data_IF_536689549942
#
_entry.id   IF_536689549942
#
_cell.length_a   1.000
_cell.length_b   1.000
_cell.length_c   1.000
_cell.angle_alpha   90.00
_cell.angle_beta   90.00
_cell.angle_gamma   90.00
#
_symmetry.space_group_name_H-M   'P 1'
#
loop_
_entity.id
_entity.type
_entity.pdbx_description
1 polymer ?
#
# COMPACT_ATOMS: atom_id res chain seq x y z
N UNK A 1 -37.55 -29.36 -14.46
CA UNK A 1 -36.65 -28.56 -15.05
C UNK A 1 -35.76 -28.29 -14.72
N UNK A 2 -34.36 -27.69 -15.35
CA UNK A 2 -32.99 -27.21 -14.57
C UNK A 2 -32.80 -25.83 -14.35
N UNK A 3 -33.31 -25.59 -12.63
CA UNK A 3 -33.21 -23.85 -12.29
C UNK A 3 -31.69 -23.82 -11.82
N UNK A 4 -31.24 -22.36 -12.21
CA UNK A 4 -29.86 -21.77 -11.60
C UNK A 4 -30.50 -20.90 -10.48
N UNK A 5 -29.97 -20.26 -9.65
CA UNK A 5 -30.34 -19.34 -8.21
C UNK A 5 -28.47 -18.78 -7.75
N UNK A 6 -28.43 -17.76 -7.72
CA UNK A 6 -27.47 -17.22 -7.25
C UNK A 6 -27.71 -16.84 -5.72
N UNK A 7 -26.49 -16.89 -4.75
CA UNK A 7 -26.54 -16.26 -3.52
C UNK A 7 -25.74 -15.19 -3.14
N UNK A 8 -25.65 -13.95 -3.01
CA UNK A 8 -24.66 -12.72 -2.90
C UNK A 8 -24.96 -12.79 -1.36
N UNK A 9 -23.18 -12.07 -0.79
CA UNK A 9 -23.19 -11.99 0.50
C UNK A 9 -22.05 -10.78 0.87
N UNK A 10 -22.55 -9.59 1.13
CA UNK A 10 -21.14 -8.69 1.36
C UNK A 10 -21.55 -8.56 2.64
N UNK A 11 -20.14 -7.91 3.30
CA UNK A 11 -20.22 -7.34 4.60
C UNK A 11 -18.99 -6.05 4.56
N UNK A 12 -18.95 -5.96 5.80
CA UNK A 12 -17.59 -4.68 5.96
C UNK A 12 -16.83 -5.53 6.94
N UNK A 13 -15.48 -5.41 6.81
CA UNK A 13 -14.79 -6.30 7.60
C UNK A 13 -13.66 -4.74 8.05
N UNK A 14 -12.94 -5.20 9.33
CA UNK A 14 -11.84 -4.34 9.75
C UNK A 14 -10.86 -4.39 9.23
N UNK A 15 -10.03 -3.18 8.64
CA UNK A 15 -9.08 -3.40 8.02
C UNK A 15 -7.84 -4.11 8.50
N UNK A 16 -7.74 -4.18 9.35
CA UNK A 16 -6.58 -4.58 10.16
C UNK A 16 -6.95 -6.17 10.49
N UNK A 17 -7.96 -6.41 9.78
CA UNK A 17 -8.10 -8.24 9.98
C UNK A 17 -8.53 -8.85 8.61
N UNK A 18 -7.45 -8.11 7.61
CA UNK A 18 -7.46 -8.17 6.19
C UNK A 18 -6.50 -9.66 6.40
N UNK A 19 -6.16 -10.44 5.71
CA UNK A 19 -5.26 -11.39 5.44
C UNK A 19 -4.72 -11.32 4.10
N UNK A 20 -3.35 -11.54 3.48
CA UNK A 20 -2.78 -11.52 2.22
C UNK A 20 -3.64 -12.03 0.97
N UNK A 21 -3.87 -11.96 0.27
CA UNK A 21 -4.76 -13.13 -0.74
C UNK A 21 -2.81 -13.52 -1.80
N UNK A 22 -3.26 -14.71 -1.93
CA UNK A 22 -2.32 -15.49 -2.85
C UNK A 22 -2.93 -15.52 -4.25
N UNK A 23 -2.29 -14.25 -4.97
CA UNK A 23 -2.68 -14.96 -6.49
C UNK A 23 -1.37 -14.58 -7.42
N UNK A 24 -1.47 -14.60 -8.65
CA UNK A 24 -0.30 -14.44 -9.65
C UNK A 24 0.54 -12.97 -9.54
N UNK A 25 -0.44 -12.00 -8.88
CA UNK A 25 0.55 -10.98 -8.08
C UNK A 25 0.50 -11.11 -7.22
N UNK A 26 1.80 -10.76 -6.41
CA UNK A 26 2.07 -10.83 -5.34
C UNK A 26 2.59 -9.58 -4.27
N UNK A 27 1.80 -8.79 -3.54
CA UNK A 27 1.55 -7.52 -2.34
C UNK A 27 2.46 -8.04 -1.33
N UNK A 28 3.26 -6.99 -0.87
CA UNK A 28 4.04 -6.90 0.71
C UNK A 28 3.71 -5.69 0.79
N UNK A 29 3.21 -5.01 2.09
CA UNK A 29 3.44 -3.50 2.53
C UNK A 29 4.14 -3.71 3.95
N UNK A 30 5.30 -2.75 4.09
CA UNK A 30 6.00 -2.79 5.14
C UNK A 30 6.03 -1.39 5.58
N UNK A 31 5.74 -1.27 7.08
CA UNK A 31 6.03 0.62 7.92
C UNK A 31 7.77 0.50 8.24
N UNK A 32 8.41 1.31 7.88
CA UNK A 32 9.68 1.91 8.61
C UNK A 32 9.84 2.64 9.23
N UNK A 33 10.10 3.11 10.45
CA UNK A 33 10.65 4.52 10.79
C UNK A 33 11.74 4.86 10.66
N UNK A 34 11.69 6.23 9.82
CA UNK A 34 12.69 6.89 9.61
C UNK A 34 13.61 7.81 10.48
N UNK A 35 14.79 7.55 10.61
CA UNK A 35 15.18 8.47 11.47
C UNK A 35 17.07 9.24 10.95
N UNK A 36 17.05 10.32 10.90
CA UNK A 36 18.21 10.58 10.11
C UNK A 36 19.24 10.92 11.61
N UNK A 37 20.28 10.42 11.23
CA UNK A 37 21.33 10.40 12.23
C UNK A 37 22.83 10.86 11.56
N UNK A 38 23.91 11.16 12.55
CA UNK A 38 25.10 12.17 11.34
C UNK A 38 26.04 10.88 10.77
N UNK A 39 25.12 10.10 10.64
CA UNK A 39 25.99 8.62 9.77
C UNK A 39 24.91 8.78 8.03
N UNK A 40 23.57 9.59 8.27
CA UNK A 40 22.92 9.57 7.29
C UNK A 40 21.65 8.69 7.71
N UNK A 41 20.39 8.45 7.01
CA UNK A 41 19.22 7.87 6.73
C UNK A 41 19.37 6.15 7.39
N UNK A 42 18.63 6.22 8.79
CA UNK A 42 18.22 4.68 9.71
C UNK A 42 16.89 4.71 9.15
N UNK A 43 16.79 3.37 8.66
CA UNK A 43 15.26 2.97 8.57
C UNK A 43 14.90 1.71 9.63
N UNK A 44 13.91 1.71 11.07
CA UNK A 44 13.64 0.59 11.60
C UNK A 44 12.16 0.32 10.97
N UNK A 45 12.15 -0.93 10.77
CA UNK A 45 10.96 -1.61 10.60
C UNK A 45 9.93 -1.75 11.97
N UNK A 46 8.84 -1.16 11.33
CA UNK A 46 7.72 -1.05 12.32
C UNK A 46 6.81 -2.27 12.72
N UNK A 47 7.06 -2.64 13.84
CA UNK A 47 6.18 -3.88 13.87
C UNK A 47 5.14 -4.00 14.98
N UNK A 48 4.64 -4.66 15.51
CA UNK A 48 3.38 -4.82 16.43
C UNK A 48 3.88 -4.54 17.74
N UNK A 49 3.34 -3.26 18.52
CA UNK A 49 4.01 -2.70 19.83
C UNK A 49 4.76 -1.55 19.39
N UNK A 50 5.47 -1.50 18.27
CA UNK A 50 6.37 -0.54 18.15
C UNK A 50 5.46 1.13 18.64
N UNK A 51 6.12 1.74 18.95
CA UNK A 51 5.56 3.19 19.61
C UNK A 51 6.28 4.46 18.34
N UNK A 52 5.54 5.13 17.58
CA UNK A 52 5.93 6.36 17.02
C UNK A 52 5.50 7.31 17.82
N UNK A 53 5.63 8.48 17.52
CA UNK A 53 5.67 9.47 18.23
C UNK A 53 5.66 10.80 16.96
N UNK A 54 4.31 11.70 17.48
CA UNK A 54 4.21 12.99 16.70
C UNK A 54 5.59 13.53 16.39
N UNK A 55 5.82 13.65 14.60
CA UNK A 55 6.76 14.60 14.20
C UNK A 55 7.33 13.19 13.32
N UNK A 56 7.09 11.72 13.58
CA UNK A 56 7.82 10.80 13.19
C UNK A 56 8.30 10.25 11.89
N UNK A 57 8.92 10.32 11.01
CA UNK A 57 8.74 10.17 9.54
C UNK A 57 8.50 8.86 9.48
N UNK A 58 7.45 8.07 8.78
CA UNK A 58 7.08 6.93 8.12
C UNK A 58 7.26 6.10 6.90
N UNK A 59 8.40 6.08 6.43
CA UNK A 59 8.69 5.09 5.05
C UNK A 59 7.92 4.01 4.67
N UNK A 60 6.72 3.75 3.97
CA UNK A 60 5.65 3.15 3.70
C UNK A 60 6.51 2.09 2.46
N UNK A 61 6.84 0.51 2.43
CA UNK A 61 7.66 0.08 1.02
C UNK A 61 6.69 -0.99 1.01
N UNK A 62 6.70 -0.69 -0.38
CA UNK A 62 5.59 -1.49 -1.06
C UNK A 62 6.29 -2.67 -1.96
N UNK A 63 6.36 -3.82 -1.66
CA UNK A 63 7.02 -4.45 -2.54
C UNK A 63 6.10 -5.23 -3.46
N UNK A 64 6.37 -5.45 -4.70
CA UNK A 64 5.34 -6.23 -5.91
C UNK A 64 6.02 -7.04 -6.54
N UNK A 65 5.67 -7.78 -6.38
CA UNK A 65 5.81 -9.14 -7.24
C UNK A 65 5.13 -9.98 -8.53
N UNK A 66 5.77 -9.71 -9.71
CA UNK A 66 4.53 -10.10 -11.21
C UNK A 66 5.20 -11.30 -11.19
N UNK A 67 4.36 -12.54 -12.06
CA UNK A 67 4.77 -13.55 -13.02
C UNK A 67 5.05 -13.48 -14.35
N UNK A 68 3.83 -12.62 -14.71
CA UNK A 68 3.64 -11.88 -15.83
C UNK A 68 3.20 -10.65 -16.56
N UNK A 69 3.50 -10.06 -17.60
CA UNK A 69 3.04 -8.69 -17.86
C UNK A 69 1.55 -8.42 -17.85
N UNK A 70 1.37 -7.37 -17.48
CA UNK A 70 -0.12 -7.05 -17.20
C UNK A 70 -0.26 -5.61 -17.73
N UNK A 71 -1.34 -5.03 -18.03
CA UNK A 71 -1.78 -3.65 -18.68
C UNK A 71 -2.98 -2.94 -17.67
N UNK A 72 -3.17 -1.53 -17.62
CA UNK A 72 -4.15 -1.14 -17.49
C UNK A 72 -4.40 -1.23 -15.47
N UNK A 73 -3.38 -1.14 -14.53
CA UNK A 73 -3.19 -1.79 -13.44
C UNK A 73 -3.30 -0.54 -12.45
N UNK A 74 -4.25 -0.68 -11.33
CA UNK A 74 -4.05 0.50 -10.23
C UNK A 74 -4.04 -0.05 -8.96
N UNK A 75 -3.01 0.35 -8.21
CA UNK A 75 -2.89 -0.01 -6.98
C UNK A 75 -3.01 1.41 -6.21
N UNK A 76 -4.13 1.24 -4.88
CA UNK A 76 -4.35 1.76 -4.24
C UNK A 76 -3.84 1.44 -3.01
N UNK A 77 -2.98 2.41 -2.00
CA UNK A 77 -2.54 2.28 -0.81
C UNK A 77 -3.15 3.37 0.16
N UNK A 78 -3.89 2.76 1.14
CA UNK A 78 -4.64 3.19 2.11
C UNK A 78 -3.13 3.69 3.26
N UNK A 79 -3.58 4.70 4.31
CA UNK A 79 -2.61 5.22 5.13
C UNK A 79 -3.56 5.32 6.64
N UNK A 80 -2.54 4.98 7.61
CA UNK A 80 -3.20 5.52 8.91
C UNK A 80 -3.62 7.55 9.12
N UNK A 81 -4.77 7.17 9.34
CA UNK A 81 -5.98 8.29 9.66
C UNK A 81 -4.54 9.64 10.47
N UNK A 82 -3.88 9.23 11.15
CA UNK A 82 -2.87 10.42 11.84
C UNK A 82 -1.68 10.52 11.11
N UNK A 83 -1.48 10.11 9.74
CA UNK A 83 0.02 10.07 9.18
C UNK A 83 -0.33 10.83 7.82
N UNK A 84 0.58 12.00 7.39
CA UNK A 84 0.27 12.45 6.85
C UNK A 84 1.50 12.71 5.30
N UNK A 85 1.13 12.82 3.84
CA UNK A 85 2.06 12.63 2.78
C UNK A 85 3.56 13.84 2.83
N UNK A 86 4.57 13.13 2.76
CA UNK A 86 5.57 14.45 2.93
C UNK A 86 5.32 14.85 1.60
N UNK A 87 4.68 14.11 0.26
CA UNK A 87 4.50 14.18 -1.18
C UNK A 87 3.44 14.18 -1.68
N UNK A 88 2.41 15.48 -1.96
CA UNK A 88 0.85 15.46 -2.29
C UNK A 88 1.05 15.88 -3.81
N UNK A 89 2.07 15.94 -4.59
CA UNK A 89 2.02 16.19 -6.08
C UNK A 89 1.65 14.87 -6.86
N UNK A 90 0.43 14.94 -7.69
CA UNK A 90 0.12 14.04 -8.02
C UNK A 90 1.34 14.19 -9.50
N UNK A 91 2.02 12.97 -10.43
CA UNK A 91 3.53 13.36 -11.26
C UNK A 91 3.49 12.14 -11.78
N UNK A 92 3.88 12.00 -13.14
CA UNK A 92 4.09 10.61 -13.95
C UNK A 92 5.49 10.77 -13.18
N UNK A 93 6.02 9.67 -12.69
CA UNK A 93 7.22 8.86 -12.44
C UNK A 93 8.01 7.41 -13.41
N UNK A 94 9.20 7.67 -13.59
CA UNK A 94 10.13 6.71 -14.51
C UNK A 94 11.04 6.22 -13.27
N UNK A 95 11.20 5.16 -13.20
CA UNK A 95 11.91 4.77 -12.04
C UNK A 95 12.32 2.49 -13.08
N UNK A 96 13.85 2.07 -12.44
CA UNK A 96 14.05 0.77 -13.02
C UNK A 96 13.24 0.14 -13.93
N UNK A 97 12.75 0.94 -14.74
CA UNK A 97 12.11 0.71 -16.42
C UNK A 97 10.95 0.56 -16.43
N UNK A 98 10.31 0.62 -15.13
CA UNK A 98 9.02 0.86 -14.92
C UNK A 98 8.12 3.06 -15.03
N UNK A 99 7.29 3.07 -16.00
CA UNK A 99 6.59 4.33 -15.73
C UNK A 99 5.04 4.33 -15.03
N UNK A 100 4.78 5.10 -14.48
CA UNK A 100 3.77 4.67 -13.52
C UNK A 100 2.96 6.42 -13.16
N UNK A 101 2.28 6.75 -12.94
CA UNK A 101 1.34 7.79 -12.64
C UNK A 101 1.40 7.64 -10.78
N UNK A 102 1.37 8.56 -10.12
CA UNK A 102 1.21 8.71 -8.99
C UNK A 102 0.29 9.47 -8.52
N UNK A 103 -0.65 9.28 -8.24
CA UNK A 103 -1.77 10.34 -7.21
C UNK A 103 -2.11 10.52 -5.77
N UNK A 104 -1.16 11.13 -5.15
CA UNK A 104 -0.90 11.46 -3.53
C UNK A 104 -2.88 12.04 -3.53
N UNK A 105 -3.76 10.91 -2.36
CA UNK A 105 -5.08 11.70 -1.86
C UNK A 105 -4.72 11.88 -0.28
N UNK A 106 -6.01 12.57 0.07
CA UNK A 106 -6.25 12.27 1.83
C UNK A 106 -5.82 11.15 2.38
N UNK A 107 -6.82 10.26 2.15
CA UNK A 107 -6.48 9.17 2.77
C UNK A 107 -5.85 7.66 1.60
N UNK A 108 -5.31 7.95 0.69
CA UNK A 108 -4.58 7.13 -0.30
C UNK A 108 -3.52 7.39 -1.14
N UNK A 109 -2.15 6.60 -1.14
CA UNK A 109 -1.53 7.01 -2.35
C UNK A 109 -2.02 5.95 -3.85
N UNK A 110 -2.10 6.46 -4.69
CA UNK A 110 -2.97 6.15 -5.99
C UNK A 110 -1.80 5.61 -6.85
N UNK A 111 -1.68 4.40 -7.69
CA UNK A 111 -0.29 4.22 -8.44
C UNK A 111 -1.22 3.97 -9.86
N UNK A 112 -0.76 4.33 -11.15
CA UNK A 112 -1.55 4.22 -12.27
C UNK A 112 -0.67 3.69 -13.50
N UNK A 113 -0.53 2.46 -13.57
CA UNK A 113 0.49 1.52 -14.46
C UNK A 113 -0.52 1.30 -15.86
N UNK A 114 0.21 1.67 -17.12
CA UNK A 114 -0.41 1.54 -18.54
C UNK A 114 0.54 0.41 -18.60
N UNK A 115 1.31 -0.15 -18.14
CA UNK A 115 2.11 -1.73 -18.52
C UNK A 115 2.90 -1.52 -17.63
N UNK A 116 2.34 -3.29 -17.00
CA UNK A 116 3.38 -3.32 -15.89
C UNK A 116 3.96 -4.43 -15.94
N UNK A 117 5.50 -4.57 -16.45
CA UNK A 117 6.07 -5.87 -16.87
C UNK A 117 6.35 -7.14 -15.81
N UNK A 118 6.75 -7.84 -15.89
CA UNK A 118 7.30 -9.46 -15.35
C UNK A 118 7.92 -8.78 -14.43
N UNK A 119 8.08 -8.36 -13.41
CA UNK A 119 9.36 -8.57 -12.61
C UNK A 119 9.01 -8.63 -10.76
N UNK A 120 10.15 -7.36 -9.69
CA UNK A 120 9.57 -7.30 -8.54
C UNK A 120 10.31 -5.94 -8.60
N UNK A 121 9.30 -4.92 -8.49
CA UNK A 121 9.46 -3.83 -8.04
C UNK A 121 9.40 -2.84 -6.19
N UNK A 122 9.81 -2.42 -6.39
CA UNK A 122 9.64 -1.29 -4.55
C UNK A 122 9.51 -0.40 -4.94
N UNK A 123 8.01 0.11 -4.46
CA UNK A 123 7.49 1.84 -4.35
C UNK A 123 7.66 2.02 -2.82
N UNK A 124 7.65 3.34 -3.06
CA UNK A 124 8.90 3.62 -1.54
C UNK A 124 8.45 5.28 -0.97
N UNK A 125 7.67 5.97 -0.43
CA UNK A 125 6.84 7.20 -0.42
C UNK A 125 6.99 7.60 1.63
N UNK A 126 7.65 8.67 1.73
CA UNK A 126 7.23 9.25 3.04
C UNK A 126 6.31 9.57 3.33
N UNK A 127 5.60 9.05 4.79
CA UNK A 127 4.62 10.21 5.61
C UNK A 127 4.99 10.30 6.87
N UNK A 128 4.60 11.48 7.40
CA UNK A 128 4.42 12.09 8.58
C UNK A 128 3.69 12.16 10.04
N UNK A 129 3.63 11.88 10.79
CA UNK A 129 2.74 11.37 12.01
C UNK A 129 2.44 12.72 12.73
N UNK A 130 1.21 13.04 12.19
CA UNK A 130 0.81 13.82 12.76
C UNK A 130 -0.35 14.03 14.10
N UNK A 131 -1.15 13.00 13.90
CA UNK A 131 -1.99 12.96 15.16
C UNK A 131 -1.05 11.57 16.14
N UNK A 132 -1.48 11.43 17.30
CA UNK A 132 -1.45 10.52 18.14
C UNK A 132 -2.93 9.54 18.67
N UNK A 133 -2.63 8.27 18.58
CA UNK A 133 -3.80 7.48 18.61
C UNK A 133 -3.30 6.04 18.31
N UNK A 134 -4.06 5.06 18.48
CA UNK A 134 -4.12 3.72 17.75
C UNK A 134 -4.51 3.80 16.58
N UNK A 135 -4.11 3.82 14.99
CA UNK A 135 -5.13 3.64 14.25
C UNK A 135 -4.42 2.08 13.03
N UNK A 136 -5.65 1.93 12.66
CA UNK A 136 -5.53 0.89 11.32
C UNK A 136 -4.48 1.93 10.48
N UNK A 137 -3.63 0.95 9.80
CA UNK A 137 -2.66 1.86 8.82
C UNK A 137 -3.52 1.72 7.12
N UNK A 138 -4.56 0.69 7.68
CA UNK A 138 -5.48 0.49 6.08
C UNK A 138 -4.21 -1.22 5.34
N UNK A 139 -5.00 -1.12 4.03
CA UNK A 139 -3.95 -2.17 3.10
C UNK A 139 -3.73 -1.16 1.90
N UNK A 140 -3.13 -1.91 1.03
CA UNK A 140 -2.75 -1.75 -0.20
C UNK A 140 -3.16 -2.88 -1.27
N UNK A 141 -4.19 -2.24 -1.81
CA UNK A 141 -5.28 -3.04 -2.87
C UNK A 141 -4.08 -3.04 -4.25
N UNK A 142 -4.35 -3.79 -5.09
CA UNK A 142 -3.85 -3.96 -6.61
C UNK A 142 -4.37 -4.64 -7.48
N UNK A 143 -4.90 -4.02 -8.49
CA UNK A 143 -6.12 -4.53 -9.70
C UNK A 143 -5.70 -4.18 -10.98
N UNK A 144 -6.10 -5.70 -12.00
CA UNK A 144 -6.45 -5.21 -13.31
C UNK A 144 -7.85 -4.24 -13.28
N UNK A 145 -7.77 -2.89 -14.20
CA UNK A 145 -9.05 -2.43 -14.26
C UNK A 145 -10.08 -3.19 -15.55
N UNK A 146 -9.36 -3.79 -15.95
CA UNK A 146 -9.84 -4.72 -17.52
C UNK A 146 -9.79 -6.76 -16.38
N UNK A 147 -9.54 -7.19 -15.87
CA UNK A 147 -9.28 -8.43 -15.89
C UNK A 147 -9.12 -8.50 -14.33
N UNK A 148 -10.44 -8.34 -13.29
CA UNK A 148 -10.16 -8.56 -11.82
C UNK A 148 -9.94 -9.54 -11.31
N UNK A 149 -10.23 -10.41 -11.78
CA UNK A 149 -9.17 -11.94 -11.58
C UNK A 149 -7.85 -11.98 -11.14
N UNK A 150 -7.03 -10.75 -11.73
CA UNK A 150 -5.39 -10.45 -11.33
C UNK A 150 -5.92 -9.46 -10.54
N UNK A 151 -6.03 -9.85 -9.28
CA UNK A 151 -5.74 -8.48 -7.88
C UNK A 151 -4.99 -9.19 -7.16
N UNK A 152 -4.60 -8.46 -6.05
CA UNK A 152 -4.60 -8.71 -4.59
C UNK A 152 -3.96 -7.59 -3.69
N UNK A 153 -4.06 -8.33 -2.33
CA UNK A 153 -3.93 -7.17 -1.34
C UNK A 153 -2.94 -7.53 -0.22
N UNK A 154 -2.61 -6.25 0.07
CA UNK A 154 -1.55 -6.43 1.11
C UNK A 154 -2.49 -7.32 2.96
N UNK A 155 -1.88 -7.76 3.82
CA UNK A 155 -2.72 -7.93 5.26
C UNK A 155 -2.74 -6.38 5.56
N UNK A 156 -3.71 -5.80 6.71
CA UNK A 156 -3.67 -4.84 7.65
C UNK A 156 -2.89 -4.60 8.73
N UNK A 157 -1.98 -3.58 8.84
CA UNK A 157 -1.10 -3.32 10.17
C UNK A 157 -1.85 -2.36 11.17
N UNK A 158 -1.91 -2.54 12.05
CA UNK A 158 -2.03 -1.01 13.22
C UNK A 158 -1.29 -0.37 13.72
N UNK A 159 -1.29 0.70 13.65
CA UNK A 159 0.24 1.59 14.43
C UNK A 159 -0.24 2.46 15.76
N UNK A 160 0.61 2.17 16.71
CA UNK A 160 0.60 3.18 17.70
C UNK A 160 1.49 4.08 17.53
N UNK A 161 0.45 5.56 18.02
CA UNK A 161 1.49 6.95 18.10
C UNK A 161 0.78 7.31 19.94
N UNK A 162 1.83 8.06 20.26
CA UNK A 162 1.89 8.38 21.41
C UNK A 162 2.31 10.03 21.71
#
# INVERSE_FOLDING_TARGET
>A
GIAWGALYWQYFEDLDKITSAETPLKLKKKLFKKTNTDKGEEIHEILEGTLLEVGDLVRVRIELRLDRPMEFVHMKDMRASGMEPINVLSQYKWQDGLGYYESTKDASTNFFFDYLPKGVFVFEYDLRVNNAGNMSNGITTIQSMYAPEFSSHSEGVRVLVK
#
